data_IF_038830536515
#
_entry.id   IF_038830536515
#
_cell.length_a   1.000
_cell.length_b   1.000
_cell.length_c   1.000
_cell.angle_alpha   90.00
_cell.angle_beta   90.00
_cell.angle_gamma   90.00
#
_symmetry.space_group_name_H-M   'P 1'
#
loop_
_entity.id
_entity.type
_entity.pdbx_description
1 polymer ?
#
# COMPACT_ATOMS: atom_id res chain seq x y z
N UNK A 1 -18.55 1.41 -0.20
CA UNK A 1 -17.21 0.97 0.74
C UNK A 1 -17.66 -0.99 0.97
N UNK A 2 -19.03 -1.45 1.21
CA UNK A 2 -19.22 -2.48 1.68
C UNK A 2 -19.05 -3.82 0.81
N UNK A 3 -19.20 -3.88 -0.73
CA UNK A 3 -18.87 -5.14 -1.30
C UNK A 3 -17.75 -4.60 -2.19
N UNK A 4 -16.64 -3.95 -1.86
CA UNK A 4 -15.24 -4.11 -2.26
C UNK A 4 -14.42 -5.53 -2.04
N UNK A 5 -13.83 -5.97 -2.73
CA UNK A 5 -12.51 -6.92 -2.31
C UNK A 5 -11.37 -6.69 -2.27
N UNK A 6 -11.75 -5.91 -0.56
CA UNK A 6 -10.43 -5.36 0.33
C UNK A 6 -9.35 -6.43 0.21
N UNK A 7 -9.45 -7.71 0.56
CA UNK A 7 -8.42 -8.72 0.78
C UNK A 7 -7.49 -8.53 -0.20
N UNK A 8 -7.83 -8.53 -1.74
CA UNK A 8 -7.52 -8.24 -2.93
C UNK A 8 -6.29 -7.31 -2.77
N UNK A 9 -6.88 -5.88 -2.63
CA UNK A 9 -6.17 -4.81 -2.48
C UNK A 9 -5.00 -4.79 -1.28
N UNK A 10 -5.41 -5.39 0.23
CA UNK A 10 -4.69 -6.16 0.87
C UNK A 10 -3.09 -6.75 0.24
N UNK A 11 -3.57 -7.90 -0.37
CA UNK A 11 -2.84 -9.23 -0.55
C UNK A 11 -1.69 -8.35 -1.88
N UNK A 12 -2.35 -7.58 -2.60
CA UNK A 12 -1.45 -6.74 -3.90
C UNK A 12 -0.43 -6.01 -3.34
N UNK A 13 -0.97 -4.77 -2.01
CA UNK A 13 -0.22 -4.50 -1.86
C UNK A 13 1.41 -4.47 -0.34
N UNK A 14 0.42 -5.63 -0.57
CA UNK A 14 1.68 -6.37 0.90
C UNK A 14 2.61 -7.18 -0.14
N UNK A 15 2.26 -7.90 -1.47
CA UNK A 15 3.44 -8.02 -2.51
C UNK A 15 4.44 -7.05 -2.73
N UNK A 16 3.76 -6.03 -3.26
CA UNK A 16 4.56 -5.11 -3.29
C UNK A 16 5.91 -4.44 -2.62
N UNK A 17 5.14 -4.49 -1.23
CA UNK A 17 5.75 -4.28 0.25
C UNK A 17 6.94 -5.41 0.43
N UNK A 18 6.56 -6.84 0.43
CA UNK A 18 7.74 -7.48 0.40
C UNK A 18 8.78 -7.56 -0.72
N UNK A 19 8.69 -7.22 -2.05
CA UNK A 19 9.50 -6.34 -2.51
C UNK A 19 10.39 -5.46 -2.79
N UNK A 20 9.63 -4.42 -2.17
CA UNK A 20 10.71 -3.91 -1.64
C UNK A 20 11.58 -3.83 -0.57
N UNK A 21 11.32 -4.76 -0.11
CA UNK A 21 11.38 -4.99 1.27
C UNK A 21 13.10 -6.03 1.10
N UNK A 22 12.62 -7.36 0.09
CA UNK A 22 14.03 -8.19 -0.72
C UNK A 22 14.67 -6.99 -1.68
N UNK A 23 14.68 -6.14 -2.18
CA UNK A 23 15.24 -5.00 -3.01
C UNK A 23 16.03 -4.36 -1.75
N UNK A 24 15.60 -3.74 -0.59
CA UNK A 24 16.31 -3.02 0.32
C UNK A 24 17.64 -4.03 1.12
N UNK A 25 17.15 -5.45 1.34
CA UNK A 25 17.59 -6.43 1.71
C UNK A 25 18.96 -6.81 0.74
N UNK A 26 18.57 -6.50 -0.59
CA UNK A 26 19.88 -7.14 -1.88
C UNK A 26 20.59 -6.21 -2.43
N UNK A 27 20.68 -4.97 -1.30
CA UNK A 27 21.22 -3.12 -1.37
C UNK A 27 21.33 -2.75 -2.81
N UNK A 28 19.46 -2.57 -3.77
CA UNK A 28 20.04 -2.51 -4.70
C UNK A 28 18.80 -0.82 -5.06
N UNK A 29 19.28 0.08 -4.22
CA UNK A 29 18.53 1.26 -4.18
C UNK A 29 17.54 1.88 -5.51
N UNK A 30 18.10 1.45 -6.53
CA UNK A 30 17.42 1.41 -7.48
C UNK A 30 15.87 1.06 -7.74
N UNK A 31 16.30 -0.01 -7.54
CA UNK A 31 14.81 -1.20 -7.76
C UNK A 31 14.16 -0.53 -6.23
N UNK A 32 14.61 -0.65 -5.27
CA UNK A 32 13.65 0.18 -4.21
C UNK A 32 13.05 1.30 -4.75
N UNK A 33 13.78 2.15 -5.41
CA UNK A 33 13.04 3.78 -5.47
C UNK A 33 12.00 3.45 -6.78
N UNK A 34 12.04 2.15 -7.49
CA UNK A 34 11.28 2.41 -8.56
C UNK A 34 9.68 1.18 -7.86
N UNK A 35 9.98 0.90 -6.97
CA UNK A 35 8.95 -0.02 -6.39
C UNK A 35 8.35 0.78 -5.24
N UNK A 36 9.12 1.54 -4.93
CA UNK A 36 8.13 2.72 -4.11
C UNK A 36 7.12 3.43 -4.87
N UNK A 37 7.94 4.05 -5.99
CA UNK A 37 7.06 5.14 -7.44
C UNK A 37 5.65 4.04 -8.00
N UNK A 38 6.02 2.71 -7.65
CA UNK A 38 4.66 1.64 -8.04
C UNK A 38 3.94 1.54 -6.91
N UNK A 39 4.25 1.29 -5.62
CA UNK A 39 3.24 1.34 -4.52
C UNK A 39 2.81 2.50 -4.82
N UNK A 40 2.91 3.56 -5.10
CA UNK A 40 2.44 4.91 -4.46
C UNK A 40 1.28 5.19 -6.09
N UNK A 41 1.61 4.51 -7.05
CA UNK A 41 0.61 4.76 -8.44
C UNK A 41 -0.35 3.59 -8.33
N UNK A 42 -0.22 2.73 -7.23
CA UNK A 42 -0.78 1.22 -6.96
C UNK A 42 -1.93 2.09 -7.23
N UNK A 43 -3.27 0.98 -7.53
CA UNK A 43 -4.98 1.37 -7.39
C UNK A 43 -5.32 0.87 -5.85
N UNK A 44 -4.28 -0.17 -5.56
CA UNK A 44 -4.56 -0.80 -4.06
C UNK A 44 -4.54 -0.03 -2.99
N UNK A 45 -2.92 0.52 -3.03
CA UNK A 45 -2.52 1.56 -2.10
C UNK A 45 -3.50 2.84 -2.10
N UNK A 46 -3.95 3.41 -2.89
CA UNK A 46 -4.80 4.11 -3.17
C UNK A 46 -6.33 4.44 -2.38
N UNK A 47 -6.85 3.05 -2.77
CA UNK A 47 -7.90 2.67 -2.38
C UNK A 47 -8.15 2.74 -0.46
N UNK A 48 -6.95 1.77 -0.24
CA UNK A 48 -6.87 1.25 1.48
C UNK A 48 -6.59 2.78 1.94
N UNK A 49 -5.57 3.63 1.54
CA UNK A 49 -5.55 5.06 2.35
C UNK A 49 -7.00 5.71 2.08
N UNK A 50 -7.71 5.93 1.14
CA UNK A 50 -8.89 6.18 1.41
C UNK A 50 -9.85 5.34 2.50
N UNK A 51 -9.79 3.82 2.54
CA UNK A 51 -10.27 3.33 3.33
C UNK A 51 -9.98 3.98 4.76
N UNK A 52 -8.58 4.28 5.06
CA UNK A 52 -8.24 4.24 6.77
C UNK A 52 -9.03 5.78 6.51
N UNK A 53 -8.51 6.50 5.91
CA UNK A 53 -9.25 7.81 5.97
C UNK A 53 -10.38 8.37 6.15
N UNK A 54 -11.75 6.84 5.09
CA UNK A 54 -13.27 7.35 5.74
C UNK A 54 -13.76 6.28 6.68
N UNK A 55 -12.87 5.55 7.26
CA UNK A 55 -13.14 4.74 8.62
C UNK A 55 -12.24 4.67 9.70
N UNK A 56 -11.58 5.48 10.01
CA UNK A 56 -10.52 5.41 11.15
C UNK A 56 -10.17 7.05 11.91
N UNK A 57 -10.66 7.89 10.44
CA UNK A 57 -10.45 8.88 10.49
C UNK A 57 -11.59 9.67 10.89
N UNK A 58 -12.99 8.87 11.06
CA UNK A 58 -14.08 9.50 10.78
C UNK A 58 -14.92 10.36 12.39
N UNK A 59 -13.87 10.76 12.76
CA UNK A 59 -13.73 11.35 14.29
C UNK A 59 -12.61 11.72 15.22
N UNK A 60 -12.21 12.77 15.29
CA UNK A 60 -10.80 13.35 16.25
C UNK A 60 -10.93 12.52 18.03
N UNK A 61 -9.99 11.94 18.02
CA UNK A 61 -10.12 12.13 19.46
C UNK A 61 -8.37 12.90 19.87
N UNK A 62 -8.32 14.11 20.19
CA UNK A 62 -7.80 14.91 20.70
C UNK A 62 -8.67 15.07 22.17
#
# INVERSE_FOLDING_TARGET
WKNQNWKKFQKNLFRLQKRVYKAMQDGDLRKVRNLQRLVLKSLAARMLAVRQVSQLNSGSAT
#
